data_IF_513050739347
#
_entry.id   IF_513050739347
#
_cell.length_a   1.000
_cell.length_b   1.000
_cell.length_c   1.000
_cell.angle_alpha   90.00
_cell.angle_beta   90.00
_cell.angle_gamma   90.00
#
_symmetry.space_group_name_H-M   'P 1'
#
loop_
_entity.id
_entity.type
_entity.pdbx_description
1 polymer ?
#
# COMPACT_ATOMS: atom_id res chain seq x y z
N UNK A 1 5.21 58.38 -5.19
CA UNK A 1 6.23 57.24 -4.99
C UNK A 1 6.29 57.19 -3.21
N UNK A 2 5.88 57.79 -2.65
CA UNK A 2 6.26 57.18 -0.91
C UNK A 2 5.23 56.51 -0.51
N UNK A 3 4.10 55.56 -0.98
CA UNK A 3 3.60 54.79 -0.71
C UNK A 3 3.67 53.16 -1.17
N UNK A 4 4.24 53.66 -1.89
CA UNK A 4 4.70 52.29 -2.60
C UNK A 4 6.30 51.55 -2.05
N UNK A 5 6.66 51.93 -1.26
CA UNK A 5 8.03 51.70 -0.36
C UNK A 5 7.94 51.40 0.99
N UNK A 6 6.55 51.63 1.36
CA UNK A 6 6.34 51.35 2.93
C UNK A 6 5.73 50.03 2.39
N UNK A 7 4.59 49.69 1.65
CA UNK A 7 4.69 48.28 1.06
C UNK A 7 5.63 47.05 1.28
N UNK A 8 6.24 47.18 0.57
CA UNK A 8 7.81 47.18 0.00
C UNK A 8 8.46 46.74 1.65
N UNK A 9 8.43 47.19 2.32
CA UNK A 9 8.99 46.99 3.67
C UNK A 9 8.37 46.51 4.84
N UNK A 10 7.04 46.57 4.39
CA UNK A 10 6.35 45.68 5.73
C UNK A 10 6.64 44.17 5.13
N UNK A 11 6.14 44.19 3.81
CA UNK A 11 6.02 42.54 3.32
C UNK A 11 7.87 42.03 3.44
N UNK A 12 8.62 42.74 2.91
CA UNK A 12 9.86 42.39 3.48
C UNK A 12 10.00 42.25 5.00
N UNK A 13 9.60 42.53 5.59
CA UNK A 13 10.04 42.51 7.25
C UNK A 13 9.05 41.44 7.63
N UNK A 14 8.10 41.12 7.24
CA UNK A 14 6.94 39.94 6.99
C UNK A 14 7.90 38.23 7.10
N UNK A 15 8.24 38.46 5.64
CA UNK A 15 9.35 37.70 5.14
C UNK A 15 10.80 37.42 5.98
N UNK A 16 11.08 38.34 6.56
CA UNK A 16 12.48 38.29 7.27
C UNK A 16 11.74 37.48 8.30
N UNK A 17 10.91 38.37 9.36
CA UNK A 17 10.30 37.50 10.73
C UNK A 17 9.85 35.74 10.60
N UNK A 18 9.33 35.80 9.66
CA UNK A 18 8.94 33.97 8.93
C UNK A 18 9.98 33.17 8.52
N UNK A 19 10.92 33.83 8.11
CA UNK A 19 12.05 32.95 8.14
C UNK A 19 13.08 32.84 9.05
N UNK A 20 12.98 33.62 9.89
CA UNK A 20 13.37 33.40 11.46
C UNK A 20 12.75 32.81 11.65
N UNK A 21 11.96 32.50 12.56
CA UNK A 21 10.71 31.64 12.86
C UNK A 21 11.00 30.04 12.61
N UNK A 22 11.07 30.03 10.88
CA UNK A 22 11.16 28.78 10.30
C UNK A 22 12.93 28.22 10.60
N UNK A 23 13.69 28.99 10.51
CA UNK A 23 15.14 28.58 11.02
C UNK A 23 15.09 28.30 12.43
N UNK A 24 14.53 28.96 13.36
CA UNK A 24 14.67 28.29 14.48
C UNK A 24 14.17 26.99 14.62
N UNK A 25 12.78 26.95 14.39
CA UNK A 25 11.65 25.89 14.42
C UNK A 25 12.70 24.50 13.93
N UNK A 26 13.54 24.36 12.76
CA UNK A 26 14.51 23.81 11.85
C UNK A 26 15.45 23.33 12.89
N UNK A 27 15.95 24.67 13.76
CA UNK A 27 16.79 24.04 14.57
C UNK A 27 16.51 23.20 15.64
N UNK A 28 15.46 23.36 15.98
CA UNK A 28 14.42 23.09 17.42
C UNK A 28 14.60 21.50 16.97
N UNK A 29 14.04 21.32 16.09
CA UNK A 29 13.64 19.43 14.93
C UNK A 29 14.97 18.95 15.11
N UNK A 30 16.31 19.15 14.90
CA UNK A 30 17.52 18.57 14.78
C UNK A 30 18.22 18.79 16.08
N UNK A 31 17.53 19.48 16.94
CA UNK A 31 18.33 18.89 18.14
C UNK A 31 17.05 17.82 18.72
N UNK A 32 16.28 18.11 18.64
CA UNK A 32 14.93 16.65 19.53
C UNK A 32 15.72 15.71 18.47
N UNK A 33 15.50 15.70 16.99
CA UNK A 33 15.87 14.03 16.74
C UNK A 33 17.57 13.87 17.31
N UNK A 34 18.31 14.72 17.32
CA UNK A 34 19.56 14.25 18.00
C UNK A 34 19.29 13.50 19.18
N UNK A 35 18.89 14.17 20.04
CA UNK A 35 18.52 14.13 21.63
C UNK A 35 17.99 12.65 21.28
N UNK A 36 16.69 12.09 20.64
CA UNK A 36 15.84 10.72 20.51
C UNK A 36 16.91 9.63 20.03
N UNK A 37 18.19 10.23 19.08
CA UNK A 37 19.10 9.45 18.51
C UNK A 37 20.35 9.02 19.94
N UNK A 38 20.52 9.78 20.51
CA UNK A 38 20.98 9.52 21.50
C UNK A 38 20.40 8.51 22.76
N UNK A 39 19.11 8.75 22.77
CA UNK A 39 18.51 8.09 23.64
C UNK A 39 18.05 6.59 23.05
N UNK A 40 17.71 6.75 21.95
CA UNK A 40 18.20 5.37 21.35
C UNK A 40 19.07 4.68 21.71
N UNK A 41 20.58 5.08 21.23
CA UNK A 41 21.65 4.28 21.76
C UNK A 41 21.94 4.07 22.76
N UNK A 42 21.36 4.96 24.09
CA UNK A 42 22.00 4.43 25.42
C UNK A 42 20.81 3.94 26.32
N UNK A 43 19.79 3.58 25.82
CA UNK A 43 18.69 3.62 26.89
C UNK A 43 17.66 2.32 26.93
N UNK A 44 17.54 1.94 27.85
CA UNK A 44 16.62 0.45 27.47
C UNK A 44 15.77 0.27 26.80
N UNK A 45 14.64 -0.53 26.48
CA UNK A 45 14.43 -0.73 25.38
C UNK A 45 12.95 -0.07 25.41
N UNK A 46 12.44 0.51 26.56
CA UNK A 46 10.95 1.34 26.61
C UNK A 46 11.58 2.89 25.94
N UNK A 47 12.62 3.12 26.21
CA UNK A 47 13.67 4.73 25.96
C UNK A 47 13.83 4.48 24.76
N UNK A 48 14.18 3.40 24.24
CA UNK A 48 14.41 3.27 22.64
C UNK A 48 13.25 3.13 21.80
N UNK A 49 12.22 2.64 22.21
CA UNK A 49 10.88 2.59 21.37
C UNK A 49 10.85 4.29 21.64
N UNK A 50 10.10 4.53 22.96
CA UNK A 50 9.62 5.98 22.81
C UNK A 50 10.91 7.03 21.52
N UNK A 51 12.14 6.86 21.58
CA UNK A 51 12.88 7.14 21.09
C UNK A 51 12.58 6.88 19.47
N UNK A 52 12.33 6.09 18.89
CA UNK A 52 11.87 5.97 17.87
C UNK A 52 10.19 6.30 17.35
N UNK A 53 9.38 5.89 18.08
CA UNK A 53 8.35 6.74 17.71
C UNK A 53 8.38 8.35 17.73
N UNK A 54 9.50 9.24 18.44
CA UNK A 54 9.88 10.27 18.37
C UNK A 54 10.22 10.39 16.83
N UNK A 55 11.30 9.99 16.88
CA UNK A 55 12.22 10.08 15.34
C UNK A 55 10.87 10.15 13.86
N UNK A 56 10.27 9.08 14.42
CA UNK A 56 9.47 8.45 13.06
C UNK A 56 8.08 10.14 12.93
N UNK A 57 7.87 10.79 13.88
CA UNK A 57 7.02 11.68 14.43
C UNK A 57 7.67 13.11 13.24
N UNK A 58 8.85 13.32 13.59
CA UNK A 58 10.03 14.45 13.40
C UNK A 58 9.96 14.86 12.21
N UNK A 59 9.21 13.93 11.09
CA UNK A 59 9.08 13.57 9.74
C UNK A 59 9.14 14.60 8.96
N UNK A 60 9.43 15.86 8.18
CA UNK A 60 8.93 16.19 7.10
C UNK A 60 9.82 16.48 6.13
N UNK A 61 9.79 17.20 4.75
CA UNK A 61 10.50 16.79 3.46
C UNK A 61 11.99 16.47 3.16
N UNK A 62 13.02 16.71 4.47
CA UNK A 62 14.06 16.45 3.71
C UNK A 62 14.81 15.31 3.94
N UNK A 63 16.12 14.95 3.56
CA UNK A 63 16.63 14.11 3.64
C UNK A 63 17.35 14.12 5.06
N UNK A 64 16.99 13.14 6.06
CA UNK A 64 17.20 13.19 7.30
C UNK A 64 18.61 11.64 7.72
N UNK A 65 19.46 12.20 7.08
CA UNK A 65 20.37 10.64 7.43
C UNK A 65 20.44 10.26 8.43
N UNK A 66 20.42 11.08 9.46
CA UNK A 66 20.15 10.88 11.29
C UNK A 66 19.38 10.10 11.60
N UNK A 67 17.92 10.58 10.97
CA UNK A 67 16.79 9.33 10.83
C UNK A 67 16.92 8.25 10.32
N UNK A 68 17.35 8.20 8.71
CA UNK A 68 17.62 6.97 8.47
C UNK A 68 18.39 6.05 8.72
N UNK A 69 19.55 6.41 9.61
CA UNK A 69 20.67 5.71 10.18
C UNK A 69 19.83 5.20 11.21
N UNK A 70 19.28 6.09 12.45
CA UNK A 70 18.89 5.18 13.28
C UNK A 70 17.70 4.59 13.38
N UNK A 71 17.03 4.72 12.11
CA UNK A 71 15.63 3.56 11.74
C UNK A 71 16.11 2.54 11.03
N UNK A 72 17.37 2.35 10.30
CA UNK A 72 17.77 1.06 9.79
C UNK A 72 18.71 0.46 11.18
N UNK A 73 18.97 0.83 12.35
CA UNK A 73 19.70 0.63 12.86
C UNK A 73 18.75 -0.40 14.09
N UNK A 74 17.33 0.50 13.84
CA UNK A 74 15.97 0.22 14.69
C UNK A 74 15.29 -1.00 14.51
N UNK A 75 15.60 -0.84 12.78
CA UNK A 75 15.00 -1.99 12.58
C UNK A 75 15.68 -3.50 12.60
N UNK A 76 16.89 -3.65 13.42
CA UNK A 76 17.56 -4.85 13.86
C UNK A 76 17.59 -4.56 15.39
N UNK A 77 16.54 -4.05 15.70
CA UNK A 77 16.35 -4.38 17.61
C UNK A 77 16.26 -5.53 18.39
N UNK A 78 16.65 -5.81 18.92
CA UNK A 78 16.12 -7.31 19.62
C UNK A 78 14.70 -6.97 19.82
N UNK A 79 14.41 -6.11 19.95
CA UNK A 79 12.36 -6.24 20.47
C UNK A 79 12.05 -5.64 19.14
N UNK A 80 10.69 -7.04 18.88
CA UNK A 80 10.04 -6.63 17.86
C UNK A 80 9.15 -5.63 17.61
N UNK A 81 8.73 -4.72 18.71
CA UNK A 81 7.51 -3.53 18.83
C UNK A 81 8.99 -2.32 18.25
N UNK A 82 9.88 -2.31 18.59
CA UNK A 82 10.98 -1.54 18.01
C UNK A 82 11.23 -1.27 16.50
N UNK A 83 11.85 -3.06 16.09
CA UNK A 83 11.73 -3.06 14.63
C UNK A 83 10.02 -2.57 13.81
N UNK A 84 9.18 -3.05 14.20
CA UNK A 84 7.63 -2.92 13.97
C UNK A 84 7.51 -0.83 13.82
N UNK A 85 8.33 -0.47 14.83
CA UNK A 85 8.03 1.04 14.84
C UNK A 85 8.89 1.54 13.56
N UNK A 86 10.34 1.10 13.69
CA UNK A 86 11.45 1.39 12.74
C UNK A 86 11.13 0.92 11.25
N UNK A 87 10.32 -0.12 11.13
CA UNK A 87 9.93 -0.40 9.62
C UNK A 87 8.42 0.75 8.97
N UNK A 88 7.79 1.16 9.97
CA UNK A 88 6.65 2.22 9.45
C UNK A 88 7.47 3.50 9.72
N UNK A 89 8.21 3.80 10.34
CA UNK A 89 9.25 4.93 10.25
C UNK A 89 9.95 4.94 8.52
N UNK A 90 10.71 3.90 8.36
CA UNK A 90 11.67 3.64 6.73
C UNK A 90 10.48 4.08 5.85
N UNK A 91 9.08 3.35 6.10
CA UNK A 91 8.21 3.54 4.97
C UNK A 91 7.51 4.86 4.43
N UNK A 92 7.50 5.37 6.38
CA UNK A 92 7.38 6.98 5.66
C UNK A 92 8.18 7.76 5.16
N UNK A 93 9.80 7.46 5.18
CA UNK A 93 10.24 8.22 4.83
C UNK A 93 10.78 8.02 3.04
N UNK A 94 10.31 6.76 2.79
CA UNK A 94 10.36 6.28 1.30
C UNK A 94 11.59 6.73 0.74
N UNK A 95 12.70 6.39 1.53
CA UNK A 95 14.02 6.95 0.66
C UNK A 95 14.52 5.68 0.01
N UNK A 96 14.99 5.34 -1.34
CA UNK A 96 15.48 4.73 -1.54
C UNK A 96 16.27 3.74 -1.06
N UNK A 97 17.63 4.42 -0.64
CA UNK A 97 18.80 3.56 0.21
C UNK A 97 18.18 2.64 0.95
N UNK A 98 17.09 2.68 1.82
CA UNK A 98 15.96 1.70 2.72
C UNK A 98 15.84 0.68 2.75
N UNK A 99 15.84 0.90 1.23
CA UNK A 99 14.57 -0.50 0.27
C UNK A 99 15.30 -1.62 0.27
N UNK A 100 17.04 -1.83 0.13
CA UNK A 100 17.30 -2.98 0.54
C UNK A 100 17.52 -4.10 1.65
N UNK A 101 17.45 -2.68 2.89
CA UNK A 101 16.85 -3.51 4.30
C UNK A 101 16.13 -4.27 4.52
N UNK A 102 15.17 -3.15 3.71
CA UNK A 102 13.34 -3.76 4.21
C UNK A 102 13.17 -5.17 3.16
N UNK A 103 13.80 -5.13 2.07
CA UNK A 103 13.56 -6.51 1.41
C UNK A 103 14.47 -7.19 2.15
N UNK A 104 15.54 -7.34 2.82
CA UNK A 104 16.08 -8.81 3.34
C UNK A 104 15.04 -8.93 4.76
N UNK A 105 14.39 -8.06 5.30
CA UNK A 105 13.87 -8.29 6.25
C UNK A 105 12.23 -8.89 6.17
N UNK A 106 11.51 -8.22 4.72
CA UNK A 106 10.66 -9.04 4.27
C UNK A 106 11.02 -10.75 4.09
N UNK A 107 11.87 -11.02 3.36
CA UNK A 107 12.37 -11.97 2.87
C UNK A 107 12.61 -12.98 4.35
N UNK A 108 13.19 -12.39 5.14
CA UNK A 108 14.40 -13.73 5.96
C UNK A 108 13.80 -13.93 7.93
N UNK A 109 12.77 -12.65 7.81
CA UNK A 109 12.60 -12.36 9.39
C UNK A 109 11.59 -13.34 9.84
N UNK A 110 12.07 -13.73 11.25
CA UNK A 110 11.28 -15.06 11.77
C UNK A 110 9.23 -14.17 12.50
N UNK A 111 9.68 -12.97 12.95
CA UNK A 111 8.71 -12.59 13.47
C UNK A 111 7.60 -12.62 12.37
N UNK A 112 6.21 -13.02 12.07
CA UNK A 112 5.43 -12.83 11.12
C UNK A 112 4.87 -11.32 10.82
N UNK A 113 5.00 -10.80 12.72
CA UNK A 113 4.20 -9.52 12.20
C UNK A 113 5.27 -8.65 11.65
N UNK A 114 6.71 -8.72 12.42
CA UNK A 114 7.68 -8.18 11.41
C UNK A 114 7.41 -8.02 10.37
N UNK A 115 7.60 -9.13 9.42
CA UNK A 115 7.35 -9.81 7.89
C UNK A 115 6.94 -9.25 7.22
N UNK A 116 5.26 -8.81 8.04
CA UNK A 116 4.56 -8.33 7.29
C UNK A 116 4.24 -6.56 7.50
N UNK A 117 4.46 -6.14 8.61
CA UNK A 117 4.80 -4.73 8.11
C UNK A 117 6.21 -4.87 7.38
N UNK A 118 7.16 -5.06 7.46
CA UNK A 118 8.40 -5.16 6.07
C UNK A 118 7.64 -5.33 4.75
N UNK A 119 7.16 -6.27 4.26
CA UNK A 119 6.23 -6.58 3.03
C UNK A 119 5.20 -5.13 2.65
N UNK A 120 4.50 -4.80 4.10
CA UNK A 120 3.71 -3.20 3.40
C UNK A 120 4.55 -2.28 2.95
N UNK A 121 5.71 -1.95 4.07
CA UNK A 121 6.61 -1.07 3.70
C UNK A 121 6.93 -0.86 2.92
N UNK A 122 7.54 -2.16 1.83
CA UNK A 122 7.94 -2.47 -0.03
C UNK A 122 6.87 -1.79 -0.66
N UNK A 123 6.06 -2.13 -0.50
CA UNK A 123 4.85 -1.80 -1.48
C UNK A 123 4.44 -0.10 -1.28
N UNK A 124 5.16 0.64 -0.51
CA UNK A 124 5.39 2.19 -0.59
C UNK A 124 6.21 3.08 -1.81
N UNK A 125 6.96 2.06 -2.30
CA UNK A 125 8.01 1.96 -3.24
C UNK A 125 8.11 2.04 -4.58
N UNK A 126 6.64 1.27 -4.77
CA UNK A 126 6.15 0.25 -6.12
C UNK A 126 7.68 0.14 -6.92
N UNK A 127 8.37 -0.27 -6.43
CA UNK A 127 9.53 -0.71 -7.50
C UNK A 127 9.25 -2.35 -8.49
N UNK A 128 9.65 -2.46 -9.27
CA UNK A 128 9.42 -4.09 -9.69
C UNK A 128 10.25 -4.75 -9.64
N UNK A 129 11.41 -4.12 -8.93
CA UNK A 129 12.38 -4.92 -8.30
C UNK A 129 11.86 -5.61 -7.06
N UNK A 130 11.15 -5.47 -6.21
CA UNK A 130 10.45 -6.04 -5.41
C UNK A 130 9.50 -7.63 -5.29
N UNK A 131 9.41 -7.61 -6.71
CA UNK A 131 8.59 -8.84 -7.39
C UNK A 131 8.87 -9.82 -6.70
N UNK A 132 10.01 -10.59 -6.52
CA UNK A 132 10.10 -12.01 -5.95
C UNK A 132 9.83 -12.03 -4.51
N UNK A 133 10.18 -10.72 -3.64
CA UNK A 133 9.75 -10.73 -2.09
C UNK A 133 8.45 -10.89 -2.10
N UNK A 134 7.38 -10.78 -2.58
CA UNK A 134 5.95 -10.77 -2.82
C UNK A 134 5.49 -11.97 -3.15
N UNK A 135 6.14 -12.28 -4.72
CA UNK A 135 5.36 -13.95 -4.94
C UNK A 135 6.29 -14.98 -4.22
N UNK A 136 7.09 -14.77 -3.20
CA UNK A 136 7.63 -15.58 -2.10
C UNK A 136 6.75 -15.10 -0.79
N UNK A 137 6.09 -13.87 -0.80
CA UNK A 137 5.24 -14.09 0.44
C UNK A 137 3.64 -14.15 0.01
N UNK A 138 3.40 -14.48 -0.96
CA UNK A 138 1.93 -15.31 -1.27
C UNK A 138 1.85 -16.80 -0.89
N UNK A 139 3.32 -17.67 -0.70
CA UNK A 139 3.50 -18.83 -0.04
C UNK A 139 3.56 -19.15 1.28
N UNK A 140 3.44 -17.97 1.72
CA UNK A 140 3.45 -17.61 3.56
C UNK A 140 2.31 -18.38 4.02
N UNK A 141 2.58 -19.40 5.04
CA UNK A 141 1.28 -19.89 6.07
C UNK A 141 0.56 -18.85 6.30
N UNK A 142 1.37 -17.64 7.06
CA UNK A 142 0.52 -16.51 7.26
C UNK A 142 -0.56 -15.60 6.36
N UNK A 143 -1.72 -15.52 6.62
CA UNK A 143 -2.53 -15.37 5.15
C UNK A 143 -2.39 -13.46 5.47
N UNK A 144 -2.00 -12.62 6.53
CA UNK A 144 -1.68 -11.25 6.68
C UNK A 144 -0.47 -11.11 5.63
N UNK A 145 0.07 -12.12 5.35
CA UNK A 145 1.30 -11.44 4.64
C UNK A 145 1.18 -11.75 3.01
N UNK A 146 0.75 -13.29 2.94
CA UNK A 146 -0.32 -13.40 1.45
C UNK A 146 -0.89 -12.27 1.04
N UNK A 147 -1.85 -11.25 2.34
CA UNK A 147 -2.68 -10.44 2.00
C UNK A 147 -1.69 -9.17 1.47
N UNK A 148 -0.92 -8.71 2.24
CA UNK A 148 -0.14 -7.71 1.93
C UNK A 148 0.95 -7.83 0.65
N UNK A 149 0.97 -9.43 0.34
CA UNK A 149 2.12 -9.45 -1.02
C UNK A 149 1.08 -9.19 -2.23
N UNK A 150 -0.17 -9.51 -2.10
CA UNK A 150 -0.61 -9.40 -3.51
C UNK A 150 -0.97 -7.92 -3.38
N UNK A 151 -1.34 -7.00 -2.31
CA UNK A 151 -1.50 -6.12 -2.33
C UNK A 151 0.00 -5.09 -3.03
N UNK A 152 1.08 -5.64 -2.95
CA UNK A 152 2.22 -5.47 -3.36
C UNK A 152 2.23 -5.46 -4.74
N UNK A 153 2.20 -6.82 -5.51
CA UNK A 153 1.98 -7.03 -6.80
C UNK A 153 0.84 -6.05 -7.30
N UNK A 154 -0.26 -6.02 -6.83
CA UNK A 154 -1.36 -5.29 -7.60
C UNK A 154 -1.19 -3.70 -7.76
N UNK A 155 0.36 -3.10 -6.86
CA UNK A 155 0.63 -1.80 -6.94
C UNK A 155 1.13 -1.17 -7.60
N UNK A 156 2.16 -2.49 -8.52
CA UNK A 156 3.35 -2.07 -9.36
C UNK A 156 2.80 -1.75 -11.17
N UNK A 157 3.02 -0.88 -11.42
CA UNK A 157 2.38 -0.59 -12.79
C UNK A 157 3.87 -0.56 -13.42
N UNK A 158 4.13 -1.57 -14.18
CA UNK A 158 4.69 -1.97 -14.87
C UNK A 158 4.38 -2.98 -16.05
N UNK A 159 4.16 -2.54 -17.52
CA UNK A 159 3.41 -3.65 -18.10
C UNK A 159 4.67 -4.37 -18.54
N UNK A 160 6.10 -4.51 -18.56
CA UNK A 160 6.72 -5.53 -18.99
C UNK A 160 6.71 -6.58 -17.97
N UNK A 161 5.80 -6.78 -16.74
CA UNK A 161 5.67 -7.51 -16.02
C UNK A 161 4.24 -8.19 -15.88
N UNK A 162 3.25 -7.12 -16.05
CA UNK A 162 1.88 -7.75 -15.87
C UNK A 162 1.71 -8.85 -16.46
N UNK A 163 1.94 -9.66 -17.48
CA UNK A 163 1.99 -10.92 -17.71
C UNK A 163 2.08 -11.68 -16.92
N UNK A 164 3.32 -11.75 -16.22
CA UNK A 164 4.08 -12.92 -15.27
C UNK A 164 3.52 -12.50 -13.84
N UNK A 165 2.78 -11.48 -13.70
CA UNK A 165 2.43 -11.28 -12.63
C UNK A 165 0.65 -12.38 -12.35
N UNK A 166 0.22 -12.71 -13.46
CA UNK A 166 -0.97 -13.57 -13.85
C UNK A 166 -1.26 -14.82 -12.82
N UNK A 167 -0.20 -15.47 -13.01
CA UNK A 167 -0.33 -16.84 -12.12
C UNK A 167 -0.50 -16.64 -10.42
N UNK A 168 0.13 -15.62 -10.02
CA UNK A 168 0.46 -14.89 -8.75
C UNK A 168 -0.99 -14.05 -8.01
N UNK A 169 -1.58 -13.56 -9.19
CA UNK A 169 -2.96 -12.99 -9.36
C UNK A 169 -3.97 -14.06 -8.78
N UNK A 170 -3.93 -15.31 -9.82
CA UNK A 170 -4.81 -16.06 -9.86
C UNK A 170 -4.38 -17.22 -9.15
N UNK A 171 -3.38 -17.56 -7.87
CA UNK A 171 -3.36 -18.57 -6.54
C UNK A 171 -4.05 -17.10 -5.50
N UNK A 172 -3.85 -15.82 -5.79
CA UNK A 172 -4.39 -15.03 -4.27
C UNK A 172 -5.98 -14.96 -4.47
N UNK A 173 -6.84 -15.15 -5.91
CA UNK A 173 -8.00 -15.22 -6.16
C UNK A 173 -9.20 -16.29 -5.68
N UNK A 174 -7.74 -17.77 -5.43
CA UNK A 174 -8.18 -18.54 -5.32
C UNK A 174 -7.24 -19.06 -3.72
N UNK A 175 -7.08 -18.02 -3.15
CA UNK A 175 -6.41 -18.19 -1.53
C UNK A 175 -7.97 -19.15 -0.65
N UNK A 176 -7.58 -19.75 0.46
CA UNK A 176 -8.11 -20.12 1.09
C UNK A 176 -8.68 -19.13 2.20
N UNK A 177 -8.07 -18.03 1.97
CA UNK A 177 -8.27 -16.94 3.12
C UNK A 177 -8.74 -15.62 2.21
N UNK A 178 -10.35 -15.58 2.89
CA UNK A 178 -11.47 -15.01 2.08
C UNK A 178 -10.82 -13.25 1.96
N UNK A 179 -10.25 -12.84 2.74
CA UNK A 179 -9.33 -11.83 2.98
C UNK A 179 -8.17 -11.40 1.79
N UNK A 180 -7.40 -12.61 1.58
CA UNK A 180 -6.76 -12.31 0.26
C UNK A 180 -7.44 -12.30 -0.67
N UNK A 181 -8.44 -13.05 -1.20
CA UNK A 181 -9.04 -13.46 -2.12
C UNK A 181 -9.79 -11.99 -2.84
N UNK A 182 -10.71 -11.26 -1.72
CA UNK A 182 -10.77 -10.35 -1.55
C UNK A 182 -10.32 -8.67 -1.76
N UNK A 183 -9.03 -8.99 -1.72
CA UNK A 183 -8.14 -8.08 -2.02
C UNK A 183 -7.52 -8.16 -3.00
N UNK A 184 -7.38 -9.67 -3.76
CA UNK A 184 -6.50 -9.54 -5.15
C UNK A 184 -8.02 -9.09 -6.26
N UNK A 185 -9.34 -9.32 -5.88
CA UNK A 185 -10.64 -9.21 -6.51
C UNK A 185 -11.08 -7.63 -6.59
N UNK A 186 -10.95 -6.55 -5.52
CA UNK A 186 -11.37 -5.24 -5.11
C UNK A 186 -9.87 -4.31 -5.92
N UNK A 187 -8.84 -5.08 -6.10
CA UNK A 187 -7.46 -4.35 -6.29
C UNK A 187 -7.11 -4.69 -7.97
N UNK A 188 -7.68 -5.66 -8.40
CA UNK A 188 -7.27 -5.70 -10.15
C UNK A 188 -7.43 -4.81 -10.83
N UNK A 189 -6.30 -4.82 -11.58
CA UNK A 189 -6.59 -3.64 -12.51
C UNK A 189 -6.29 -4.61 -13.87
N UNK A 190 -5.72 -5.62 -13.72
CA UNK A 190 -4.95 -6.60 -15.40
C UNK A 190 -6.23 -7.06 -15.63
N UNK A 191 -6.16 -6.69 -16.58
CA UNK A 191 -7.51 -7.35 -17.87
C UNK A 191 -6.64 -8.58 -18.63
N UNK A 192 -7.33 -9.88 -18.49
CA UNK A 192 -6.46 -10.87 -19.52
C UNK A 192 -7.66 -12.57 -19.13
N UNK A 193 -7.76 -13.30 -20.38
CA UNK A 193 -8.69 -13.99 -20.53
C UNK A 193 -8.34 -14.90 -19.70
N UNK A 194 -7.20 -15.55 -18.31
CA UNK A 194 -7.23 -16.49 -17.68
C UNK A 194 -8.32 -15.70 -16.19
N UNK A 195 -7.36 -14.51 -16.26
CA UNK A 195 -8.43 -13.98 -15.26
C UNK A 195 -9.53 -14.13 -15.21
N UNK A 196 -10.34 -13.43 -16.25
CA UNK A 196 -11.89 -13.07 -16.85
C UNK A 196 -12.39 -15.16 -15.92
N UNK A 197 -11.75 -15.74 -16.89
CA UNK A 197 -12.17 -17.41 -16.40
C UNK A 197 -12.31 -17.89 -15.11
N UNK A 198 -10.68 -16.92 -14.44
CA UNK A 198 -10.86 -17.38 -12.62
C UNK A 198 -12.05 -16.64 -12.03
N UNK A 199 -12.22 -15.49 -12.44
CA UNK A 199 -13.39 -14.26 -11.48
C UNK A 199 -14.63 -14.64 -12.02
N UNK A 200 -14.89 -15.11 -13.07
CA UNK A 200 -16.37 -16.06 -13.32
C UNK A 200 -16.40 -17.37 -12.72
N UNK A 201 -15.82 -18.21 -12.51
CA UNK A 201 -15.37 -19.60 -11.78
C UNK A 201 -16.10 -19.06 -10.02
N UNK A 202 -15.26 -17.93 -9.67
CA UNK A 202 -15.26 -17.73 -8.36
C UNK A 202 -17.09 -16.80 -8.17
N UNK A 203 -17.12 -16.11 -9.22
CA UNK A 203 -18.30 -15.14 -8.98
C UNK A 203 -19.50 -16.63 -9.18
N UNK A 204 -18.93 -17.58 -9.61
CA UNK A 204 -20.06 -18.84 -10.14
C UNK A 204 -20.37 -19.64 -8.65
N UNK A 205 -19.37 -19.29 -8.23
CA UNK A 205 -19.63 -20.44 -6.79
C UNK A 205 -19.69 -19.50 -5.67
N UNK A 206 -20.21 -18.08 -5.59
CA UNK A 206 -20.90 -17.32 -4.75
C UNK A 206 -21.99 -17.15 -4.65
N UNK A 207 -22.61 -17.88 -3.51
CA UNK A 207 -23.96 -18.34 -2.92
C UNK A 207 -24.19 -16.28 -2.07
N UNK A 208 -25.86 -16.76 -2.08
CA UNK A 208 -26.40 -15.81 -1.93
C UNK A 208 -26.66 -14.70 0.01
N UNK A 209 -25.10 -15.72 0.43
CA UNK A 209 -25.56 -15.15 1.76
C UNK A 209 -23.53 -14.46 1.88
N UNK A 210 -22.82 -14.64 0.56
CA UNK A 210 -21.65 -13.98 0.67
C UNK A 210 -21.31 -12.73 -0.35
N UNK A 211 -21.68 -11.90 0.33
CA UNK A 211 -21.92 -10.74 0.07
C UNK A 211 -20.52 -9.70 -0.47
N UNK A 212 -19.40 -9.81 0.12
CA UNK A 212 -18.19 -9.34 0.15
C UNK A 212 -17.98 -9.66 -0.92
N UNK A 213 -17.75 -11.08 -1.25
CA UNK A 213 -17.11 -11.73 -2.60
C UNK A 213 -18.00 -11.43 -3.75
N UNK A 214 -19.16 -11.92 -3.30
CA UNK A 214 -19.93 -10.97 -4.64
C UNK A 214 -19.66 -9.85 -5.28
N UNK A 215 -19.67 -8.98 -4.03
CA UNK A 215 -18.95 -7.58 -4.68
C UNK A 215 -17.84 -7.54 -5.34
N UNK A 216 -16.83 -8.25 -4.61
CA UNK A 216 -15.57 -7.98 -5.18
C UNK A 216 -15.56 -8.83 -6.46
N UNK A 217 -16.05 -9.87 -6.91
CA UNK A 217 -15.98 -10.56 -7.89
C UNK A 217 -16.89 -9.35 -9.48
N UNK A 218 -17.82 -8.83 -8.73
CA UNK A 218 -18.61 -7.71 -9.57
C UNK A 218 -17.59 -6.66 -9.95
N UNK A 219 -17.16 -6.26 -9.12
CA UNK A 219 -15.67 -5.36 -9.07
C UNK A 219 -14.81 -5.59 -9.89
N UNK A 220 -14.24 -6.56 -10.18
CA UNK A 220 -13.35 -7.43 -10.72
C UNK A 220 -13.47 -7.54 -12.36
N UNK A 221 -15.05 -8.01 -12.34
CA UNK A 221 -15.63 -8.70 -13.69
C UNK A 221 -16.14 -7.01 -14.96
N UNK A 222 -15.72 -5.69 -13.64
CA UNK A 222 -16.51 -4.36 -14.56
C UNK A 222 -14.83 -4.16 -15.36
N UNK A 223 -15.49 -4.15 -16.36
CA UNK A 223 -14.27 -3.91 -17.97
C UNK A 223 -14.17 -4.92 -18.39
N UNK A 224 -14.81 -6.21 -18.52
CA UNK A 224 -14.65 -7.41 -19.19
C UNK A 224 -15.90 -7.16 -20.31
N UNK A 225 -15.42 -7.83 -21.38
CA UNK A 225 -16.62 -8.77 -21.90
C UNK A 225 -17.23 -9.46 -21.63
N UNK A 226 -18.52 -9.48 -21.33
CA UNK A 226 -19.46 -10.51 -20.95
C UNK A 226 -19.71 -11.91 -22.08
N UNK A 227 -19.43 -13.12 -21.41
CA UNK A 227 -20.34 -14.00 -21.87
C UNK A 227 -21.72 -14.37 -22.06
N UNK A 228 -22.29 -15.00 -22.28
CA UNK A 228 -24.24 -14.49 -22.30
C UNK A 228 -24.12 -15.08 -20.87
N UNK A 229 -23.84 -16.44 -20.55
CA UNK A 229 -24.49 -17.00 -19.05
C UNK A 229 -23.74 -16.19 -18.29
N UNK A 230 -22.33 -15.46 -17.92
CA UNK A 230 -22.35 -14.59 -16.83
C UNK A 230 -23.30 -13.50 -16.90
N UNK A 231 -23.36 -12.41 -18.25
CA UNK A 231 -24.48 -11.25 -18.36
C UNK A 231 -25.52 -11.76 -17.94
N UNK A 232 -26.15 -12.95 -18.06
CA UNK A 232 -27.46 -13.39 -17.63
C UNK A 232 -27.91 -13.40 -16.27
N UNK A 233 -26.67 -13.86 -15.29
CA UNK A 233 -25.99 -13.87 -13.87
C UNK A 233 -26.07 -12.50 -12.91
N UNK A 234 -25.32 -11.43 -14.06
CA UNK A 234 -25.28 -9.99 -13.62
C UNK A 234 -26.59 -9.49 -13.36
N UNK A 235 -27.42 -9.63 -14.78
CA UNK A 235 -28.70 -9.14 -14.85
C UNK A 235 -29.46 -9.18 -14.07
N UNK A 236 -29.71 -10.41 -13.69
CA UNK A 236 -30.22 -10.85 -12.34
C UNK A 236 -30.13 -10.52 -10.89
N UNK A 237 -28.82 -9.86 -11.04
CA UNK A 237 -28.46 -9.10 -9.63
C UNK A 237 -28.66 -7.49 -9.53
N UNK A 238 -29.80 -7.30 -10.66
CA UNK A 238 -30.66 -6.00 -10.81
C UNK A 238 -31.21 -5.78 -9.80
N UNK A 239 -31.86 -6.84 -9.73
CA UNK A 239 -33.21 -6.92 -8.56
C UNK A 239 -32.79 -7.12 -7.51
N UNK A 240 -31.51 -7.25 -7.00
CA UNK A 240 -30.83 -7.75 -5.57
C UNK A 240 -31.14 -7.44 -4.04
N UNK A 241 -31.26 -7.85 -3.03
CA UNK A 241 -31.92 -7.00 -2.06
C UNK A 241 -30.78 -6.25 -1.23
N UNK A 242 -29.58 -6.24 -1.99
CA UNK A 242 -28.70 -4.97 -1.22
C UNK A 242 -27.79 -4.38 -2.00
N UNK A 243 -28.53 -3.17 -2.27
CA UNK A 243 -28.64 -1.96 -3.18
C UNK A 243 -26.95 -1.49 -3.74
N UNK A 244 -25.65 -2.34 -2.78
CA UNK A 244 -24.69 -1.67 -3.81
C UNK A 244 -24.14 -3.00 -4.50
N UNK A 245 -24.78 -4.49 -4.41
CA UNK A 245 -24.59 -5.34 -5.60
C UNK A 245 -25.09 -4.74 -6.74
N UNK A 246 -26.48 -3.98 -6.67
CA UNK A 246 -27.20 -3.67 -7.74
C UNK A 246 -26.48 -2.61 -8.73
N UNK A 247 -25.95 -2.07 -7.98
CA UNK A 247 -25.30 -0.25 -8.23
C UNK A 247 -23.75 -1.06 -8.99
N UNK A 248 -23.19 -2.49 -8.97
CA UNK A 248 -21.87 -3.31 -9.55
C UNK A 248 -22.40 -4.13 -10.53
N UNK A 249 -23.97 -4.23 -10.27
CA UNK A 249 -24.30 -5.08 -11.55
C UNK A 249 -24.63 -4.23 -12.83
N UNK A 250 -25.10 -3.39 -12.24
CA UNK A 250 -25.15 -2.03 -13.37
C UNK A 250 -24.45 -1.38 -14.18
N UNK A 251 -22.67 -1.43 -13.57
CA UNK A 251 -21.74 -0.55 -13.75
C UNK A 251 -21.17 -1.91 -14.87
N UNK A 252 -21.18 -3.22 -14.67
CA UNK A 252 -20.64 -4.24 -15.42
C UNK A 252 -21.48 -3.92 -16.16
N UNK A 253 -22.89 -4.80 -16.66
CA UNK A 253 -23.26 -4.35 -17.43
C UNK A 253 -23.15 -3.23 -18.48
N UNK A 254 -23.23 -1.64 -17.94
CA UNK A 254 -22.93 -0.80 -18.71
C UNK A 254 -21.45 -1.02 -19.30
N UNK A 255 -20.83 -1.19 -18.96
CA UNK A 255 -19.32 -1.65 -19.54
C UNK A 255 -19.04 -2.22 -20.78
N UNK A 256 -20.16 -3.45 -20.00
CA UNK A 256 -20.07 -4.86 -21.14
C UNK A 256 -20.77 -3.96 -22.55
N UNK A 257 -21.32 -3.54 -22.44
CA UNK A 257 -22.43 -2.49 -23.16
C UNK A 257 -21.50 -1.89 -24.43
N UNK A 258 -20.62 -1.03 -23.74
CA UNK A 258 -19.42 0.36 -24.54
C UNK A 258 -18.41 -0.60 -25.09
N UNK A 259 -17.89 -1.79 -24.12
CA UNK A 259 -17.17 -2.38 -25.34
C UNK A 259 -17.63 -3.48 -26.63
N UNK A 260 -18.80 -3.95 -26.32
CA UNK A 260 -19.92 -4.03 -27.53
C UNK A 260 -20.08 -3.83 -28.86
N UNK A 261 -19.99 -2.18 -28.21
CA UNK A 261 -20.21 -1.01 -29.12
C UNK A 261 -19.00 -0.65 -29.88
N UNK A 262 -17.67 -0.98 -29.48
CA UNK A 262 -17.02 -0.22 -29.97
C UNK A 262 -16.08 -1.48 -30.95
N UNK A 263 -16.51 -3.10 -31.09
CA UNK A 263 -16.26 -3.66 -31.45
C UNK A 263 -16.98 -3.54 -33.17
N UNK A 264 -17.97 -2.98 -33.11
CA UNK A 264 -18.93 -2.71 -34.59
C UNK A 264 -18.76 -1.42 -34.95
#
# INVERSE_FOLDING_TARGET
MRTVLSISLIISALFLSDCNMLQRAEIIRRQNVRNAANRYAMGGWQQRLEAVREIVSYYGPEKNTLIIGTLLVAAQDPYTSIRIEALKGLARCKDKSTQAAIKKIAADEKSPDVRWYAVKALRVFKDPSDIDVFTKGLQSEDWLIREASIRGLLVLDDETIKKSLIPFIIQAINDPEASVALTALRRLKIKDGKLYRTIVDKFNSCNEYNYSLLMATLIALNGYKLDEKTKNKVINLLVHPNIKIRILALRVLKKDKMLTTLEK
#
